data_IF_231602903937
#
_entry.id   IF_231602903937
#
_cell.length_a   1.000
_cell.length_b   1.000
_cell.length_c   1.000
_cell.angle_alpha   90.00
_cell.angle_beta   90.00
_cell.angle_gamma   90.00
#
_symmetry.space_group_name_H-M   'P 1'
#
loop_
_entity.id
_entity.type
_entity.pdbx_description
1 polymer ?
#
# COMPACT_ATOMS: atom_id res chain seq x y z
N UNK A 1 -16.75 -4.01 -27.88
CA UNK A 1 -15.85 -3.60 -26.38
C UNK A 1 -17.34 -3.23 -25.49
N UNK A 2 -17.10 -4.00 -24.33
CA UNK A 2 -18.19 -3.20 -23.33
C UNK A 2 -17.96 -2.43 -22.91
N UNK A 3 -18.81 -1.04 -23.86
CA UNK A 3 -18.17 0.26 -22.86
C UNK A 3 -18.31 0.50 -21.11
N UNK A 4 -18.12 0.07 -20.50
CA UNK A 4 -18.22 0.35 -19.29
C UNK A 4 -16.88 1.51 -18.69
N UNK A 5 -16.19 1.54 -18.85
CA UNK A 5 -14.95 2.84 -18.72
C UNK A 5 -15.04 3.73 -19.78
N UNK A 6 -14.51 5.14 -19.19
CA UNK A 6 -14.40 6.67 -19.57
C UNK A 6 -12.73 5.89 -19.98
N UNK A 7 -11.92 6.49 -21.30
CA UNK A 7 -10.60 5.97 -21.20
C UNK A 7 -9.51 6.45 -20.30
N UNK A 8 -10.31 7.59 -19.66
CA UNK A 8 -9.56 8.28 -18.50
C UNK A 8 -9.24 7.38 -17.55
N UNK A 9 -10.54 6.36 -17.24
CA UNK A 9 -10.40 6.07 -15.63
C UNK A 9 -9.60 4.38 -16.13
N UNK A 10 -9.40 4.37 -17.21
CA UNK A 10 -8.67 2.87 -17.60
C UNK A 10 -7.45 2.22 -16.69
N UNK A 11 -6.68 3.60 -16.50
CA UNK A 11 -5.55 3.61 -15.78
C UNK A 11 -5.74 3.21 -14.13
N UNK A 12 -6.73 4.25 -13.74
CA UNK A 12 -6.89 4.00 -12.20
C UNK A 12 -7.61 2.20 -12.06
N UNK A 13 -8.91 2.04 -12.77
CA UNK A 13 -9.20 0.81 -12.54
C UNK A 13 -8.07 -0.03 -12.75
N UNK A 14 -7.40 -0.65 -13.72
CA UNK A 14 -6.79 -1.29 -13.99
C UNK A 14 -5.49 -1.55 -12.56
N UNK A 15 -4.98 -0.18 -11.79
CA UNK A 15 -4.14 -0.11 -10.81
C UNK A 15 -5.30 -0.98 -9.39
N UNK A 16 -6.37 0.13 -9.18
CA UNK A 16 -6.79 -1.05 -8.36
C UNK A 16 -7.16 -2.84 -8.45
N UNK A 17 -7.42 -3.10 -9.90
CA UNK A 17 -7.91 -4.50 -9.79
C UNK A 17 -6.51 -5.16 -9.88
N UNK A 18 -4.94 -4.26 -10.05
CA UNK A 18 -4.13 -5.26 -10.26
C UNK A 18 -3.57 -5.63 -8.50
N UNK A 19 -3.54 -4.02 -7.63
CA UNK A 19 -3.59 -3.78 -6.29
C UNK A 19 -4.42 -4.79 -5.48
N UNK A 20 -5.45 -5.22 -5.86
CA UNK A 20 -6.69 -6.27 -5.45
C UNK A 20 -6.01 -7.38 -5.30
N UNK A 21 -5.86 -7.64 -6.70
CA UNK A 21 -4.98 -8.90 -6.68
C UNK A 21 -3.87 -9.50 -6.20
N UNK A 22 -3.12 -8.63 -5.76
CA UNK A 22 -1.77 -8.28 -4.88
C UNK A 22 -1.84 -8.72 -3.48
N UNK A 23 -2.93 -7.74 -2.98
CA UNK A 23 -3.19 -8.25 -1.58
C UNK A 23 -3.90 -9.18 -1.47
N UNK A 24 -5.04 -9.65 -2.15
CA UNK A 24 -5.70 -11.00 -1.94
C UNK A 24 -4.66 -12.18 -1.69
N UNK A 25 -3.74 -12.48 -2.93
CA UNK A 25 -2.99 -13.18 -3.14
C UNK A 25 -1.84 -13.21 -1.85
N UNK A 26 -1.26 -11.69 -1.49
CA UNK A 26 -0.13 -12.07 -0.27
C UNK A 26 -0.65 -12.02 1.18
N UNK A 27 -2.08 -11.29 1.25
CA UNK A 27 -3.29 -11.95 2.48
C UNK A 27 -3.36 -13.23 2.71
N UNK A 28 -3.46 -14.10 2.00
CA UNK A 28 -3.96 -15.64 1.77
C UNK A 28 -2.67 -16.01 2.02
N UNK A 29 -1.43 -15.89 1.74
CA UNK A 29 0.22 -16.52 1.82
C UNK A 29 0.59 -16.71 3.54
N UNK A 30 0.47 -15.14 3.81
CA UNK A 30 1.08 -14.40 4.93
C UNK A 30 0.18 -14.62 6.06
N UNK A 31 -1.34 -15.05 5.75
CA UNK A 31 -1.75 -14.69 7.00
C UNK A 31 -2.06 -13.71 8.24
N UNK A 32 -1.95 -12.15 7.25
CA UNK A 32 -1.25 -11.11 7.98
C UNK A 32 -2.51 -10.48 8.23
N UNK A 33 -2.85 -9.84 9.85
CA UNK A 33 -3.94 -9.49 10.46
C UNK A 33 -3.61 -7.97 10.20
N UNK A 34 -2.25 -7.49 10.54
CA UNK A 34 -1.96 -6.07 10.66
C UNK A 34 -0.89 -5.56 9.69
N UNK A 35 -0.92 -4.91 9.02
CA UNK A 35 0.35 -4.50 7.96
C UNK A 35 0.63 -2.94 7.92
N UNK A 36 1.90 -2.58 7.88
CA UNK A 36 2.18 -1.05 8.13
C UNK A 36 2.56 -1.07 6.43
N UNK A 37 2.77 0.30 5.83
CA UNK A 37 2.53 0.87 4.31
C UNK A 37 3.25 1.53 4.56
N UNK A 38 4.38 1.65 4.07
CA UNK A 38 5.82 2.54 3.98
C UNK A 38 5.83 2.91 2.76
N UNK A 39 5.66 4.45 2.15
CA UNK A 39 5.58 4.51 0.51
C UNK A 39 5.19 5.90 0.76
N UNK A 40 4.30 6.38 -0.99
CA UNK A 40 3.97 7.49 -1.13
C UNK A 40 2.78 7.62 -1.18
N UNK A 41 2.00 8.52 0.04
CA UNK A 41 0.51 8.83 0.55
C UNK A 41 -0.46 8.33 -0.15
N UNK A 42 -0.52 9.01 -1.57
CA UNK A 42 -1.60 8.43 -2.98
C UNK A 42 -1.18 7.01 -3.04
N UNK A 43 -0.28 6.39 -2.86
CA UNK A 43 -0.03 4.86 -3.37
C UNK A 43 -0.61 3.77 -1.66
N UNK A 44 -0.39 4.35 -0.89
CA UNK A 44 -0.76 4.06 0.55
C UNK A 44 -2.57 3.84 0.92
N UNK A 45 -2.85 5.13 0.38
CA UNK A 45 -4.18 5.41 0.26
C UNK A 45 -5.19 4.16 -0.58
N UNK A 46 -4.54 3.70 -1.18
CA UNK A 46 -4.74 2.69 -2.40
C UNK A 46 -4.70 1.12 -2.06
N UNK A 47 -3.43 0.50 -1.72
CA UNK A 47 -3.14 -0.90 -0.83
C UNK A 47 -4.22 -0.58 0.62
N UNK A 48 -4.07 0.73 1.49
CA UNK A 48 -4.62 0.54 2.32
C UNK A 48 -5.73 0.20 2.02
N UNK A 49 -6.95 0.73 1.10
CA UNK A 49 -8.52 0.75 0.94
C UNK A 49 -8.61 -0.90 0.25
N UNK A 50 -8.03 -1.47 -0.05
CA UNK A 50 -7.91 -2.85 -0.65
C UNK A 50 -7.62 -3.67 0.57
N UNK A 51 -6.84 -3.31 1.56
CA UNK A 51 -6.12 -4.29 2.67
C UNK A 51 -7.54 -4.24 3.60
N UNK A 52 -8.27 -2.87 3.93
CA UNK A 52 -9.30 -2.94 4.80
C UNK A 52 -10.22 -3.55 4.18
N UNK A 53 -10.40 -3.65 3.34
CA UNK A 53 -11.58 -4.16 2.34
C UNK A 53 -11.61 -5.99 2.65
N UNK A 54 -10.29 -6.51 2.97
CA UNK A 54 -9.87 -7.89 3.37
C UNK A 54 -10.35 -7.55 5.29
N UNK A 55 -10.70 -7.02 5.85
CA UNK A 55 -10.40 -6.89 7.45
C UNK A 55 -9.12 -6.54 8.23
N UNK A 56 -7.98 -6.29 7.01
CA UNK A 56 -6.70 -5.93 7.74
C UNK A 56 -6.52 -4.91 8.73
N UNK A 57 -5.83 -4.85 9.52
CA UNK A 57 -5.62 -3.20 10.14
C UNK A 57 -4.74 -2.87 9.48
N UNK A 58 -4.24 -1.68 8.75
CA UNK A 58 -3.67 -1.16 7.49
C UNK A 58 -2.84 0.23 8.93
N UNK A 59 -1.59 0.19 9.49
CA UNK A 59 -1.25 1.81 9.52
C UNK A 59 -0.17 2.16 8.45
N UNK A 60 -0.16 3.72 8.43
CA UNK A 60 1.04 3.99 7.16
C UNK A 60 2.10 4.78 7.53
N UNK A 61 3.35 4.80 6.94
CA UNK A 61 4.10 5.91 7.21
C UNK A 61 4.62 6.57 5.93
N UNK A 62 5.26 8.26 5.48
CA UNK A 62 5.74 8.26 4.48
C UNK A 62 7.06 7.61 3.94
N UNK A 63 7.39 7.11 2.73
CA UNK A 63 8.80 6.68 2.49
C UNK A 63 9.71 7.42 3.33
N UNK A 64 9.63 8.93 2.86
CA UNK A 64 10.65 10.00 3.21
C UNK A 64 10.86 9.93 4.65
N UNK A 65 9.70 10.12 5.48
CA UNK A 65 10.04 10.07 7.38
C UNK A 65 10.55 8.89 7.39
N UNK A 66 10.28 7.65 6.88
CA UNK A 66 10.80 6.16 7.53
C UNK A 66 12.21 6.29 6.91
N UNK A 67 12.57 6.89 5.86
CA UNK A 67 13.80 7.27 5.58
C UNK A 67 14.90 7.89 6.47
N UNK A 68 14.10 8.95 6.85
CA UNK A 68 14.97 9.91 7.78
C UNK A 68 15.04 9.55 9.21
N UNK A 69 14.04 8.89 9.59
CA UNK A 69 13.87 8.46 10.73
C UNK A 69 15.18 7.15 10.71
N UNK A 70 15.54 6.57 10.24
CA UNK A 70 16.44 5.18 9.76
C UNK A 70 17.82 5.94 9.57
N UNK A 71 17.53 6.85 9.27
CA UNK A 71 19.22 7.16 8.87
C UNK A 71 19.52 8.35 10.53
N UNK A 72 18.29 8.61 10.88
CA UNK A 72 18.89 9.47 12.20
C UNK A 72 19.19 8.18 13.37
N UNK A 73 18.71 7.12 13.34
CA UNK A 73 18.62 5.97 14.05
C UNK A 73 20.26 5.79 14.24
N UNK A 74 20.45 5.32 13.17
CA UNK A 74 21.90 4.39 12.95
C UNK A 74 23.20 6.01 13.26
N UNK A 75 22.99 6.85 13.11
CA UNK A 75 23.36 8.07 13.21
C UNK A 75 23.64 8.02 14.79
N UNK A 76 22.79 8.02 15.83
CA UNK A 76 22.49 8.24 17.06
C UNK A 76 23.02 6.98 17.25
N UNK A 77 23.01 6.03 17.25
CA UNK A 77 23.58 4.68 17.45
C UNK A 77 25.02 4.28 17.41
N UNK A 78 25.84 5.30 16.79
CA UNK A 78 27.70 5.68 16.74
C UNK A 78 28.24 6.17 17.47
N UNK A 79 27.16 7.00 18.41
CA UNK A 79 27.60 7.50 19.39
C UNK A 79 27.87 6.92 20.75
#
# INVERSE_FOLDING_TARGET
>A
MLGGLAASSVSDYLSGLLIGAEVATLGQRFCTSAVTLVGEPALNARYGRAMKARGMMVNSCSGDEALLAGMARIMHEQD
#
